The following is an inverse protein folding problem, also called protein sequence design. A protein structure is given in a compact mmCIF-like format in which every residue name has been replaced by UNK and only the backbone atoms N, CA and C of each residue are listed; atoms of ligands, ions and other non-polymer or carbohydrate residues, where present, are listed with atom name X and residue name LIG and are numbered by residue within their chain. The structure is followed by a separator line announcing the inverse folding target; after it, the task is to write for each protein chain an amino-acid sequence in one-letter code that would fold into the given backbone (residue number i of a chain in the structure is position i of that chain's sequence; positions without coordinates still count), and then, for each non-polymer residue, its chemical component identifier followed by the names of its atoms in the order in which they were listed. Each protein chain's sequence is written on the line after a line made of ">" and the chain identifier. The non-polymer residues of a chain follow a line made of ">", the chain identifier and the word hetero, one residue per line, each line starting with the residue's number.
data_IF_061796220918
#
_entry.id   IF_061796220918
#
_cell.length_a   1.000
_cell.length_b   1.000
_cell.length_c   1.000
_cell.angle_alpha   90.00
_cell.angle_beta   90.00
_cell.angle_gamma   90.00
#
_symmetry.space_group_name_H-M   'P 1'
#
loop_
_entity.id
_entity.type
_entity.pdbx_description
1 polymer ?
#
# COMPACT_ATOMS: atom_id res chain seq x y z
N UNK A 1 -24.65 -31.04 -0.74
CA UNK A 1 -23.25 -30.91 -0.41
C UNK A 1 -22.54 -29.78 -0.73
N UNK A 2 -23.24 -28.42 -0.40
CA UNK A 2 -22.54 -27.20 -0.68
C UNK A 2 -22.53 -26.79 1.41
N UNK A 3 -23.66 -27.23 1.81
CA UNK A 3 -23.70 -27.38 3.52
C UNK A 3 -22.62 -27.62 4.04
N UNK A 4 -21.91 -28.61 3.65
CA UNK A 4 -20.82 -29.45 3.94
C UNK A 4 -19.43 -28.51 4.12
N UNK A 5 -19.28 -27.74 2.73
CA UNK A 5 -18.00 -26.63 2.53
C UNK A 5 -18.06 -25.39 3.70
N UNK A 6 -19.57 -25.01 3.58
CA UNK A 6 -19.98 -23.72 4.11
C UNK A 6 -20.27 -23.85 5.62
N UNK A 7 -20.89 -24.50 6.23
CA UNK A 7 -21.02 -24.60 7.34
C UNK A 7 -19.59 -24.73 8.18
N UNK A 8 -18.75 -25.68 8.28
CA UNK A 8 -16.82 -25.47 8.40
C UNK A 8 -16.50 -24.18 8.29
N UNK A 9 -16.37 -23.57 7.08
CA UNK A 9 -15.87 -22.46 6.65
C UNK A 9 -16.69 -21.39 7.64
N UNK A 10 -17.80 -21.24 8.24
CA UNK A 10 -18.42 -20.18 9.02
C UNK A 10 -17.73 -20.41 10.55
N UNK A 11 -17.70 -21.72 11.02
CA UNK A 11 -17.17 -21.66 11.97
C UNK A 11 -15.47 -21.48 12.35
N UNK A 12 -14.94 -21.72 11.24
CA UNK A 12 -13.63 -21.94 11.72
C UNK A 12 -13.19 -20.18 11.40
N UNK A 13 -14.55 -19.32 10.99
CA UNK A 13 -14.14 -17.68 10.79
C UNK A 13 -14.50 -17.64 12.29
N UNK A 14 -15.05 -18.09 12.88
CA UNK A 14 -15.09 -17.89 14.33
C UNK A 14 -14.35 -18.09 15.29
N UNK A 15 -13.79 -18.89 15.14
CA UNK A 15 -12.70 -19.73 15.86
C UNK A 15 -11.46 -19.31 15.41
N UNK A 16 -10.74 -19.42 14.33
CA UNK A 16 -9.53 -19.21 13.90
C UNK A 16 -9.09 -17.80 13.95
N UNK A 17 -7.69 -17.90 14.06
CA UNK A 17 -6.81 -16.57 14.27
C UNK A 17 -6.46 -15.81 12.38
N UNK A 18 -6.18 -17.07 12.27
CA UNK A 18 -6.21 -17.17 10.43
C UNK A 18 -7.29 -16.89 9.46
N UNK A 19 -7.74 -15.82 9.44
CA UNK A 19 -9.50 -15.77 8.95
C UNK A 19 -9.34 -15.99 7.36
N UNK A 20 -8.22 -15.70 6.51
CA UNK A 20 -7.82 -15.80 5.12
C UNK A 20 -8.60 -16.59 4.46
N UNK A 21 -7.97 -17.62 5.08
CA UNK A 21 -8.52 -19.26 4.13
C UNK A 21 -10.07 -19.71 4.23
N UNK A 22 -10.15 -19.63 5.77
CA UNK A 22 -11.70 -19.88 6.09
C UNK A 22 -12.62 -18.87 5.05
N UNK A 23 -12.14 -17.49 4.81
CA UNK A 23 -12.97 -16.75 4.10
C UNK A 23 -12.99 -17.15 2.64
N UNK A 24 -11.62 -17.40 2.28
CA UNK A 24 -11.93 -17.90 1.17
C UNK A 24 -12.48 -19.27 0.35
N UNK A 25 -12.55 -20.33 1.40
CA UNK A 25 -13.40 -21.28 1.53
C UNK A 25 -14.69 -21.18 1.50
N UNK A 26 -15.24 -20.13 2.30
CA UNK A 26 -16.74 -19.83 2.44
C UNK A 26 -17.10 -18.36 0.95
N UNK A 27 -16.16 -18.33 0.26
CA UNK A 27 -16.86 -17.51 -1.32
C UNK A 27 -17.30 -18.99 -1.89
N UNK A 28 -16.00 -19.82 -2.11
CA UNK A 28 -16.13 -20.69 -2.73
C UNK A 28 -17.40 -21.69 -1.90
N UNK A 29 -18.16 -22.23 -1.12
CA UNK A 29 -18.96 -22.42 -1.00
C UNK A 29 -20.03 -21.95 -1.37
N UNK A 30 -19.93 -20.53 -1.12
CA UNK A 30 -21.31 -19.61 -1.40
C UNK A 30 -21.49 -19.53 -3.39
N UNK A 31 -20.57 -19.45 -3.87
CA UNK A 31 -20.62 -19.84 -5.30
C UNK A 31 -20.82 -21.36 -6.01
N UNK A 32 -20.47 -22.12 -4.97
CA UNK A 32 -21.35 -23.70 -5.44
C UNK A 32 -22.44 -23.37 -5.28
N UNK A 33 -22.96 -22.61 -3.96
CA UNK A 33 -24.59 -23.11 -3.52
C UNK A 33 -25.06 -21.90 -4.84
N UNK A 34 -24.82 -20.92 -4.91
CA UNK A 34 -25.45 -19.81 -6.00
C UNK A 34 -25.41 -20.97 -7.35
N UNK A 35 -24.51 -21.53 -7.85
CA UNK A 35 -24.52 -22.35 -8.78
C UNK A 35 -25.19 -23.52 -8.65
N UNK A 36 -25.91 -24.45 -7.57
CA UNK A 36 -26.50 -25.32 -7.20
C UNK A 36 -27.90 -25.44 -7.32
N UNK A 37 -28.73 -23.39 -7.46
CA UNK A 37 -29.99 -23.12 -7.50
C UNK A 37 -29.95 -22.65 -8.96
N UNK A 38 -28.88 -23.39 -10.17
CA UNK A 38 -29.19 -22.50 -11.46
C UNK A 38 -29.43 -20.98 -11.42
N UNK A 39 -29.24 -20.33 -10.00
CA UNK A 39 -28.72 -18.69 -10.00
C UNK A 39 -28.08 -18.12 -10.98
N UNK A 40 -26.58 -18.77 -10.98
CA UNK A 40 -25.59 -19.11 -11.79
C UNK A 40 -25.14 -20.01 -12.57
N UNK A 41 -24.98 -19.95 -13.79
CA UNK A 41 -24.64 -20.39 -14.84
C UNK A 41 -23.45 -20.64 -14.50
N UNK A 42 -22.59 -22.70 -14.42
CA UNK A 42 -21.37 -22.70 -14.29
C UNK A 42 -20.28 -22.34 -15.02
N UNK A 43 -20.98 -22.31 -16.37
CA UNK A 43 -20.08 -21.81 -17.45
C UNK A 43 -19.85 -20.54 -17.01
N UNK A 44 -20.30 -19.37 -17.01
CA UNK A 44 -19.79 -18.06 -16.34
C UNK A 44 -18.50 -17.73 -15.00
N UNK A 45 -19.02 -18.92 -14.34
CA UNK A 45 -17.54 -18.99 -12.99
C UNK A 45 -16.44 -19.35 -13.68
N UNK A 46 -16.45 -20.23 -14.67
CA UNK A 46 -15.17 -20.56 -15.83
C UNK A 46 -14.53 -19.16 -16.31
N UNK A 47 -15.65 -19.02 -16.93
CA UNK A 47 -15.60 -17.67 -17.98
C UNK A 47 -14.81 -16.37 -17.59
N UNK A 48 -15.03 -15.95 -16.43
CA UNK A 48 -14.86 -15.29 -15.02
C UNK A 48 -13.69 -15.42 -14.39
N UNK A 49 -13.33 -16.92 -13.85
CA UNK A 49 -12.42 -16.97 -13.42
C UNK A 49 -10.89 -17.19 -13.76
N UNK A 50 -11.18 -17.57 -15.64
CA UNK A 50 -9.97 -17.59 -15.74
C UNK A 50 -9.38 -15.86 -16.31
N UNK A 51 -9.98 -15.15 -16.66
CA UNK A 51 -9.71 -13.55 -16.66
C UNK A 51 -8.72 -13.25 -15.35
N UNK A 52 -10.00 -13.69 -14.04
CA UNK A 52 -9.48 -12.96 -13.12
C UNK A 52 -8.11 -13.13 -12.63
N UNK A 53 -7.43 -14.64 -12.43
CA UNK A 53 -6.19 -15.57 -12.59
C UNK A 53 -5.25 -14.48 -13.14
N UNK A 54 -5.77 -14.43 -14.74
CA UNK A 54 -5.04 -13.75 -15.58
C UNK A 54 -4.54 -12.10 -14.83
N UNK A 55 -5.13 -11.40 -14.20
CA UNK A 55 -5.30 -10.10 -13.41
C UNK A 55 -4.46 -10.68 -12.21
N UNK A 56 -4.54 -11.34 -11.90
CA UNK A 56 -4.14 -11.64 -10.59
C UNK A 56 -2.05 -12.05 -10.98
N UNK A 57 -2.14 -12.76 -11.70
CA UNK A 57 -0.70 -13.24 -12.23
C UNK A 57 -0.01 -12.17 -13.13
N UNK A 58 -1.14 -10.71 -14.01
CA UNK A 58 -0.44 -9.65 -14.46
C UNK A 58 -0.11 -8.93 -12.85
N UNK A 59 -1.12 -8.20 -12.42
CA UNK A 59 -0.72 -7.69 -10.82
C UNK A 59 0.55 -7.97 -10.19
N UNK A 60 0.68 -9.35 -9.81
CA UNK A 60 1.89 -9.73 -9.30
C UNK A 60 3.06 -10.27 -9.99
N UNK A 61 3.47 -9.76 -11.36
CA UNK A 61 4.31 -9.69 -12.24
C UNK A 61 4.36 -8.19 -12.40
N UNK A 62 4.00 -7.30 -12.63
CA UNK A 62 3.76 -6.23 -12.37
C UNK A 62 4.56 -5.54 -10.99
N UNK A 63 4.18 -6.05 -9.97
CA UNK A 63 4.51 -5.88 -8.61
C UNK A 63 5.42 -6.40 -8.27
N UNK A 64 6.49 -7.41 -8.38
CA UNK A 64 6.98 -7.96 -8.47
C UNK A 64 8.56 -7.26 -8.57
N UNK A 65 8.56 -7.49 -9.93
CA UNK A 65 9.61 -6.45 -10.39
C UNK A 65 10.38 -4.95 -10.20
N UNK A 66 8.75 -4.10 -9.84
CA UNK A 66 9.01 -2.69 -9.23
C UNK A 66 9.74 -2.49 -7.90
N UNK A 67 9.54 -3.80 -7.13
CA UNK A 67 10.61 -4.15 -6.18
C UNK A 67 12.03 -4.69 -5.66
N UNK A 68 12.58 -4.54 -6.67
CA UNK A 68 14.39 -4.36 -7.08
C UNK A 68 14.55 -3.32 -7.68
N UNK A 69 14.45 -2.05 -7.10
CA UNK A 69 15.35 -0.68 -7.09
C UNK A 69 16.76 -0.71 -5.99
N UNK A 70 17.62 -0.56 -6.46
CA UNK A 70 19.04 -0.78 -6.07
C UNK A 70 19.15 0.24 -4.48
N UNK A 71 17.53 1.15 -4.49
CA UNK A 71 17.64 1.74 -2.78
C UNK A 71 16.99 0.04 -1.99
N UNK A 72 16.88 -0.77 -2.34
CA UNK A 72 16.09 -1.87 -1.41
C UNK A 72 17.43 -2.71 -0.84
N UNK A 73 18.53 -1.87 -1.06
CA UNK A 73 19.86 -2.90 -0.13
C UNK A 73 19.90 -1.59 0.81
N UNK A 74 19.53 -0.50 0.59
CA UNK A 74 19.86 0.41 1.70
C UNK A 74 18.47 0.55 2.74
N UNK A 75 17.29 0.04 2.16
CA UNK A 75 15.89 0.03 2.67
C UNK A 75 15.67 -0.87 3.87
N UNK A 76 16.86 -2.56 3.49
CA UNK A 76 16.83 -3.27 4.42
C UNK A 76 17.48 -2.83 5.17
N UNK A 77 18.50 -1.52 5.33
CA UNK A 77 19.30 -1.64 6.89
C UNK A 77 18.17 0.01 7.80
N UNK A 78 17.50 0.69 7.16
CA UNK A 78 16.40 1.40 7.51
C UNK A 78 15.24 0.63 7.75
N UNK A 79 15.47 -0.39 8.98
CA UNK A 79 14.14 -1.05 9.63
C UNK A 79 13.10 0.03 9.99
N UNK A 80 12.05 -0.34 9.13
CA UNK A 80 10.52 0.03 9.56
C UNK A 80 10.93 0.81 11.22
N UNK A 81 10.99 1.65 11.65
CA UNK A 81 10.97 1.63 13.24
C UNK A 81 9.75 1.47 13.74
N UNK A 82 9.62 0.60 14.79
CA UNK A 82 8.53 0.24 15.88
C UNK A 82 7.41 1.37 16.02
N UNK A 83 8.43 2.54 16.13
CA UNK A 83 7.26 3.92 16.24
C UNK A 83 7.00 4.84 14.92
N UNK A 84 6.96 3.99 13.58
CA UNK A 84 6.33 4.56 12.24
C UNK A 84 5.20 4.49 12.77
N UNK A 85 4.22 6.13 12.29
CA UNK A 85 2.80 5.82 12.12
C UNK A 85 2.11 5.83 10.82
N UNK A 86 1.33 5.07 11.39
CA UNK A 86 0.28 4.50 10.05
C UNK A 86 -0.73 5.24 9.60
N UNK A 87 -0.68 5.72 8.48
CA UNK A 87 -2.31 6.47 8.20
C UNK A 87 -2.67 5.96 6.63
N UNK A 88 -4.15 6.07 7.03
CA UNK A 88 -5.02 5.48 5.90
C UNK A 88 -6.11 6.42 6.00
N UNK A 89 -6.19 6.59 4.72
CA UNK A 89 -7.60 7.57 4.51
C UNK A 89 -8.61 6.82 2.98
N UNK A 90 -8.95 6.26 3.64
CA UNK A 90 -10.46 5.34 2.82
C UNK A 90 -11.92 6.10 2.70
N UNK A 91 -11.86 7.19 1.29
CA UNK A 91 -12.99 7.58 1.34
C UNK A 91 -12.96 8.80 2.04
N UNK A 92 -11.39 9.66 2.06
CA UNK A 92 -11.75 11.06 3.02
C UNK A 92 -10.44 11.24 3.19
N UNK A 93 -10.19 12.48 3.41
CA UNK A 93 -8.94 13.48 3.65
C UNK A 93 -8.29 13.40 4.77
N UNK A 94 -7.06 13.03 4.62
CA UNK A 94 -6.24 13.26 6.01
C UNK A 94 -5.34 14.43 6.11
N UNK A 95 -5.17 14.86 7.06
CA UNK A 95 -3.86 15.95 7.01
C UNK A 95 -3.02 15.68 8.18
N UNK A 96 -1.89 15.26 8.11
CA UNK A 96 -1.31 15.01 9.00
C UNK A 96 -0.01 16.00 9.36
N UNK A 97 0.02 16.86 10.27
CA UNK A 97 1.21 17.95 10.62
C UNK A 97 2.01 17.29 11.84
N UNK A 98 3.43 17.67 11.44
CA UNK A 98 4.77 17.39 12.28
C UNK A 98 5.29 18.98 13.09
N UNK A 99 4.28 19.36 13.71
CA UNK A 99 5.67 20.79 14.54
C UNK A 99 5.68 20.74 15.38
N UNK A 100 7.25 20.79 15.15
CA UNK A 100 8.03 20.34 16.36
C UNK A 100 8.22 19.28 16.88
N UNK A 101 8.03 18.37 16.45
CA UNK A 101 7.76 16.60 16.61
C UNK A 101 8.65 16.07 15.76
N UNK A 102 8.91 14.87 16.48
CA UNK A 102 9.81 14.10 15.91
C UNK A 102 9.88 13.15 14.95
N UNK A 103 9.77 13.06 14.15
CA UNK A 103 9.04 11.95 13.24
C UNK A 103 10.39 11.04 12.46
N UNK A 104 10.00 9.92 12.87
CA UNK A 104 10.51 8.29 13.00
C UNK A 104 10.13 7.69 11.47
N UNK A 105 9.53 7.91 10.77
CA UNK A 105 8.97 7.44 9.35
C UNK A 105 7.38 7.15 9.44
N UNK A 106 6.74 6.87 8.05
CA UNK A 106 5.07 6.78 8.24
C UNK A 106 4.88 5.67 6.87
N UNK A 107 3.94 5.08 7.35
CA UNK A 107 3.19 4.66 6.59
C UNK A 107 1.94 4.71 5.66
N UNK A 108 1.77 5.48 4.55
CA UNK A 108 0.45 5.96 3.84
C UNK A 108 -0.10 5.44 3.11
N UNK A 109 -1.44 4.88 3.26
CA UNK A 109 -2.39 4.23 1.52
C UNK A 109 -3.50 4.95 2.25
N UNK A 110 -3.69 5.41 1.09
CA UNK A 110 -4.81 5.96 0.27
C UNK A 110 -5.63 5.52 -0.88
N UNK A 111 -7.01 5.09 -0.32
CA UNK A 111 -7.15 4.33 -1.33
C UNK A 111 -8.06 5.00 -2.38
N UNK A 112 -9.39 5.70 -1.51
CA UNK A 112 -9.90 6.74 -2.61
C UNK A 112 -10.17 8.00 -1.95
N UNK A 113 -8.63 8.14 -1.40
CA UNK A 113 -8.99 9.65 -0.53
C UNK A 113 -7.49 10.19 -0.76
N UNK A 114 -7.22 11.26 0.08
CA UNK A 114 -5.92 12.01 -0.21
C UNK A 114 -5.08 12.10 1.20
N UNK A 115 -3.97 11.95 1.28
CA UNK A 115 -3.51 12.56 2.48
C UNK A 115 -2.33 13.63 2.05
N UNK A 116 -2.59 14.51 3.06
CA UNK A 116 -1.31 15.36 3.32
C UNK A 116 -0.29 15.35 4.43
N UNK A 117 0.38 14.80 4.18
CA UNK A 117 1.65 14.84 5.33
C UNK A 117 2.62 16.16 5.35
N UNK A 118 2.73 16.85 6.11
CA UNK A 118 3.81 18.08 6.75
C UNK A 118 4.65 17.81 7.51
N UNK A 119 5.71 17.60 6.79
CA UNK A 119 6.91 17.60 7.66
C UNK A 119 7.82 18.58 7.98
N UNK A 120 7.39 20.00 7.05
CA UNK A 120 8.46 21.50 6.77
C UNK A 120 8.87 21.80 8.51
N UNK A 121 8.17 21.48 9.36
CA UNK A 121 8.99 21.77 10.78
C UNK A 121 8.99 20.49 11.68
N UNK A 122 8.72 19.31 11.18
CA UNK A 122 9.22 18.17 11.95
C UNK A 122 11.21 18.10 12.07
N UNK A 123 11.25 17.13 13.36
CA UNK A 123 12.52 17.02 13.71
C UNK A 123 13.31 15.82 13.45
N UNK A 124 13.72 16.04 11.98
CA UNK A 124 14.22 14.42 11.80
C UNK A 124 15.81 14.06 12.59
N UNK A 125 15.68 13.18 13.85
CA UNK A 125 17.09 13.36 14.19
C UNK A 125 17.80 11.32 13.55
N UNK A 126 17.17 10.55 13.05
CA UNK A 126 17.59 9.31 12.40
C UNK A 126 17.15 9.91 11.16
N UNK A 127 17.68 8.76 10.21
CA UNK A 127 17.36 8.24 8.58
C UNK A 127 16.23 7.65 9.30
N UNK A 128 15.00 7.71 8.25
CA UNK A 128 14.03 7.66 8.25
C UNK A 128 13.36 7.03 7.01
N UNK A 129 12.16 6.29 6.94
CA UNK A 129 11.41 5.98 5.66
C UNK A 129 10.04 6.24 5.72
N UNK A 130 9.66 6.90 4.24
CA UNK A 130 8.21 6.85 4.06
C UNK A 130 7.59 5.74 3.47
N UNK A 131 6.63 5.09 3.35
CA UNK A 131 6.11 4.30 2.74
C UNK A 131 4.85 4.86 1.94
N UNK A 132 4.98 4.84 0.96
CA UNK A 132 3.40 5.25 0.39
C UNK A 132 2.31 4.28 -0.86
N UNK A 133 1.10 4.41 -0.55
CA UNK A 133 0.36 3.16 -1.65
C UNK A 133 -0.71 4.22 -1.61
N UNK A 134 -0.76 4.66 -2.97
CA UNK A 134 -1.80 5.14 -3.44
C UNK A 134 -2.85 4.16 -4.74
N UNK A 135 -4.20 4.27 -4.19
CA UNK A 135 -4.95 3.39 -5.28
C UNK A 135 -5.67 4.28 -6.45
N UNK A 136 -6.63 4.86 -5.58
CA UNK A 136 -7.52 5.67 -6.56
C UNK A 136 -7.54 7.14 -5.93
N UNK A 137 -6.61 7.76 -4.93
CA UNK A 137 -6.38 8.95 -4.81
C UNK A 137 -4.85 9.58 -4.69
N UNK A 138 -4.84 10.35 -4.07
CA UNK A 138 -3.18 11.19 -3.78
C UNK A 138 -2.42 11.10 -2.57
N UNK A 139 -0.99 11.49 -2.32
CA UNK A 139 -0.02 11.78 -1.51
C UNK A 139 0.70 12.52 -1.55
N UNK A 140 0.39 13.66 -0.78
CA UNK A 140 1.50 15.30 -0.78
C UNK A 140 2.11 15.31 0.44
N UNK A 141 3.74 15.10 0.00
CA UNK A 141 4.50 15.21 1.21
C UNK A 141 4.79 16.60 1.02
N UNK A 142 5.13 17.26 2.24
CA UNK A 142 6.07 18.43 2.47
C UNK A 142 6.68 18.41 3.38
N UNK A 143 8.36 18.42 2.71
CA UNK A 143 9.17 18.30 3.55
C UNK A 143 10.19 19.59 4.04
N UNK A 144 10.92 19.29 5.24
CA UNK A 144 11.88 20.06 5.23
C UNK A 144 13.01 20.30 4.38
N UNK A 145 14.14 21.49 4.00
CA UNK A 145 15.07 21.97 3.22
C UNK A 145 16.66 21.31 3.50
N UNK A 146 16.18 20.62 5.26
CA UNK A 146 17.82 19.90 5.20
C UNK A 146 17.80 18.70 5.83
N UNK A 147 17.43 18.14 4.68
CA UNK A 147 16.84 16.48 4.36
C UNK A 147 17.93 16.02 3.37
N UNK A 148 18.22 14.89 2.92
CA UNK A 148 18.50 14.52 1.86
C UNK A 148 17.64 13.62 1.73
N UNK A 149 16.80 13.74 0.34
CA UNK A 149 15.40 12.78 -0.29
C UNK A 149 15.80 12.02 -1.22
N UNK A 150 15.62 10.68 -0.73
CA UNK A 150 15.95 9.74 -2.31
C UNK A 150 14.69 8.27 -2.37
N UNK A 151 13.84 8.84 -3.55
CA UNK A 151 12.89 8.41 -3.54
C UNK A 151 12.42 6.96 -4.65
N UNK A 152 12.15 6.15 -4.31
CA UNK A 152 11.86 4.94 -5.22
C UNK A 152 10.36 4.95 -5.61
N UNK A 153 9.93 4.73 -6.73
CA UNK A 153 8.08 4.98 -7.13
C UNK A 153 8.43 3.59 -8.16
N UNK A 154 6.60 3.24 -8.08
CA UNK A 154 6.36 2.29 -8.74
C UNK A 154 4.84 2.59 -9.09
N UNK A 155 4.49 2.84 -10.57
CA UNK A 155 3.32 3.49 -10.75
C UNK A 155 2.74 2.22 -12.19
N UNK A 156 1.75 2.32 -12.12
CA UNK A 156 0.89 1.60 -13.29
C UNK A 156 -0.05 2.53 -14.01
N UNK A 157 -1.35 3.46 -13.25
CA UNK A 157 -1.69 4.73 -13.94
C UNK A 157 -1.94 5.37 -13.48
N UNK A 158 -0.53 5.89 -12.58
CA UNK A 158 0.04 6.75 -11.58
C UNK A 158 1.25 7.49 -12.03
N UNK A 159 1.75 8.61 -10.77
CA UNK A 159 2.62 9.60 -11.34
C UNK A 159 3.23 9.38 -9.53
N UNK A 160 4.43 9.67 -9.50
CA UNK A 160 5.52 10.32 -8.65
C UNK A 160 5.90 11.31 -9.03
N UNK A 161 5.38 12.75 -8.59
CA UNK A 161 6.26 14.40 -9.19
C UNK A 161 7.11 14.34 -7.74
N UNK A 162 8.31 14.90 -7.85
CA UNK A 162 9.51 15.06 -7.37
C UNK A 162 9.72 16.33 -7.50
N UNK A 163 9.19 17.13 -6.88
CA UNK A 163 9.59 19.14 -6.45
C UNK A 163 10.89 19.21 -6.19
N UNK A 164 11.46 18.56 -5.36
CA UNK A 164 12.20 18.96 -4.46
C UNK A 164 13.76 19.59 -5.58
N UNK A 165 14.34 20.31 -5.93
CA UNK A 165 15.20 20.54 -6.22
C UNK A 165 16.46 19.62 -5.92
N UNK A 166 17.47 18.87 -6.37
CA UNK A 166 18.67 18.31 -6.18
C UNK A 166 19.83 19.33 -6.02
N UNK A 167 19.73 19.82 -4.06
CA UNK A 167 21.13 20.39 -4.15
C UNK A 167 21.36 19.26 -3.87
N UNK A 168 22.97 19.54 -3.62
CA UNK A 168 24.20 18.36 -3.38
C UNK A 168 23.73 18.04 -1.65
N UNK A 169 24.24 16.48 -2.02
CA UNK A 169 23.93 15.76 -0.86
C UNK A 169 24.77 16.40 0.14
N UNK A 170 24.19 17.02 0.98
CA UNK A 170 24.70 17.23 2.86
C UNK A 170 25.22 15.93 3.24
N UNK A 171 26.13 15.74 3.31
CA UNK A 171 27.11 14.90 4.63
C UNK A 171 26.55 14.52 6.06
N UNK A 172 26.32 16.14 6.35
CA UNK A 172 25.76 16.21 7.75
C UNK A 172 24.14 15.89 7.84
N UNK A 173 23.56 15.62 7.00
CA UNK A 173 22.27 15.85 6.70
C UNK A 173 21.18 14.42 6.86
N UNK A 174 20.46 14.25 7.22
CA UNK A 174 19.52 13.03 7.60
C UNK A 174 19.01 12.30 6.36
N UNK A 175 19.04 11.22 6.02
CA UNK A 175 18.47 10.69 4.78
C UNK A 175 16.91 10.43 4.97
N UNK A 176 16.08 10.87 4.18
CA UNK A 176 14.44 10.44 4.33
C UNK A 176 14.59 9.60 3.09
N UNK A 177 14.11 8.14 3.32
CA UNK A 177 13.77 7.44 2.08
C UNK A 177 12.11 7.44 1.57
N UNK A 178 11.38 7.54 0.58
CA UNK A 178 10.28 7.93 0.10
C UNK A 178 10.22 6.36 -1.07
N UNK A 179 9.37 5.39 -0.49
CA UNK A 179 8.95 4.17 -1.37
C UNK A 179 7.17 4.55 -2.02
N UNK A 180 6.90 4.88 -2.83
CA UNK A 180 5.50 5.29 -3.32
C UNK A 180 5.40 4.32 -4.17
N UNK A 181 4.04 3.70 -4.03
CA UNK A 181 3.63 3.06 -4.96
C UNK A 181 2.04 3.68 -5.46
N UNK A 182 2.11 4.28 -6.56
CA UNK A 182 0.84 4.44 -7.23
C UNK A 182 0.22 3.44 -8.37
N UNK A 183 -1.01 3.07 -8.02
CA UNK A 183 -1.92 2.64 -9.16
C UNK A 183 -3.00 3.48 -10.00
N UNK A 184 -3.50 4.33 -9.72
CA UNK A 184 -4.48 4.87 -10.31
C UNK A 184 -4.40 6.29 -9.66
N UNK A 185 -3.10 6.52 -8.73
CA UNK A 185 -3.21 8.13 -8.27
C UNK A 185 -2.08 8.24 -8.03
N UNK A 186 -1.54 9.35 -7.24
CA UNK A 186 -0.52 10.09 -7.73
C UNK A 186 0.19 10.30 -5.86
N UNK A 187 1.38 10.42 -5.97
CA UNK A 187 2.24 11.07 -5.37
C UNK A 187 2.91 12.47 -5.58
N UNK A 188 2.63 13.20 -4.54
CA UNK A 188 3.96 14.63 -4.83
C UNK A 188 4.61 15.10 -3.87
N UNK A 189 6.09 15.30 -3.74
CA UNK A 189 6.67 15.68 -3.05
C UNK A 189 7.38 16.81 -3.13
N UNK A 190 7.14 17.95 -2.27
CA UNK A 190 7.37 19.44 -2.13
C UNK A 190 8.67 19.64 -1.34
#
# INVERSE_FOLDING_TARGET
>A
WTLFIIVPSFVSIIKDEEKTGSLIALLIGVALLLSSRDIIDFSLIWKLLLPIIFVIIGLTIIFKDSFKSSIKKELKEVKKDKNSEEITATFSEQKVNYDDETFNGATINAIFGSVKLDLRKAKIKKDALIDTTSIFGGVEILLPKDVNVKVASTSVFGSTDNKIKKEKENEKSKNLYINSTNIFGGTEIK
#
